data_IF_866697146787
#
_entry.id   IF_866697146787
#
_cell.length_a   1.000
_cell.length_b   1.000
_cell.length_c   1.000
_cell.angle_alpha   90.00
_cell.angle_beta   90.00
_cell.angle_gamma   90.00
#
_symmetry.space_group_name_H-M   'P 1'
#
loop_
_entity.id
_entity.type
_entity.pdbx_description
1 polymer ?
#
# COMPACT_ATOMS: atom_id res chain seq x y z
N UNK A 1 7.23 -12.90 26.14
CA UNK A 1 6.60 -13.47 25.00
C UNK A 1 6.31 -13.14 23.75
N UNK A 2 5.76 -14.13 22.59
CA UNK A 2 6.44 -14.05 21.97
C UNK A 2 5.83 -12.87 21.38
N UNK A 3 5.87 -12.27 20.00
CA UNK A 3 5.50 -10.82 19.48
C UNK A 3 5.14 -10.65 18.34
N UNK A 4 3.62 -10.56 18.72
CA UNK A 4 2.57 -10.51 17.34
C UNK A 4 2.56 -9.82 16.39
N UNK A 5 2.55 -10.10 14.83
CA UNK A 5 3.00 -9.13 14.09
C UNK A 5 1.87 -9.06 12.73
N UNK A 6 0.76 -8.46 12.71
CA UNK A 6 -0.29 -8.11 11.55
C UNK A 6 0.49 -7.27 10.31
N UNK A 7 -0.42 -7.49 9.23
CA UNK A 7 0.30 -7.14 7.82
C UNK A 7 -1.53 -6.29 7.14
N UNK A 8 -1.11 -5.11 7.08
CA UNK A 8 -2.70 -4.33 6.65
C UNK A 8 -2.05 -3.58 5.48
N UNK A 9 -2.41 -4.21 4.22
CA UNK A 9 -1.89 -3.58 2.55
C UNK A 9 -2.55 -3.98 1.49
N UNK A 10 -2.52 -3.94 0.44
CA UNK A 10 -2.14 -4.11 -0.61
C UNK A 10 -2.20 -5.39 -1.59
N UNK A 11 -1.80 -5.57 -2.88
CA UNK A 11 -1.51 -6.49 -3.70
C UNK A 11 0.45 -6.31 -3.35
N UNK A 12 1.06 -5.84 -3.14
CA UNK A 12 2.26 -5.87 -3.09
C UNK A 12 2.83 -6.76 -1.75
N UNK A 13 1.91 -6.63 -1.04
CA UNK A 13 1.84 -6.98 0.68
C UNK A 13 1.62 -8.19 0.25
N UNK A 14 0.40 -9.15 -0.27
CA UNK A 14 -0.43 -10.40 -0.48
C UNK A 14 1.21 -11.38 -0.78
N UNK A 15 0.63 -12.98 -0.45
CA UNK A 15 1.23 -14.06 -0.55
C UNK A 15 0.50 -15.25 -0.03
N UNK A 16 0.51 -16.29 -1.59
CA UNK A 16 -0.54 -17.29 -1.29
C UNK A 16 0.23 -18.19 -0.42
N UNK A 17 -1.26 -18.72 0.14
CA UNK A 17 -1.24 -19.29 1.91
C UNK A 17 -0.72 -18.70 2.94
N UNK A 18 -0.49 -17.07 2.58
CA UNK A 18 -0.29 -16.47 3.98
C UNK A 18 -1.56 -15.46 4.04
N UNK A 19 -2.27 -15.25 3.05
CA UNK A 19 -3.28 -13.96 3.36
C UNK A 19 -4.29 -15.00 4.02
N UNK A 20 -5.82 -14.60 4.45
CA UNK A 20 -7.26 -15.18 4.95
C UNK A 20 -7.83 -15.94 3.55
N UNK A 21 -8.32 -16.75 3.60
CA UNK A 21 -9.19 -17.55 3.06
C UNK A 21 -10.18 -16.70 2.49
N UNK A 22 -10.22 -16.45 0.78
CA UNK A 22 -11.18 -15.86 0.06
C UNK A 22 -10.54 -14.27 0.11
N UNK A 23 -9.40 -13.55 0.29
CA UNK A 23 -8.52 -12.76 0.25
C UNK A 23 -8.07 -12.30 -1.04
N UNK A 24 -8.45 -11.72 -2.16
CA UNK A 24 -7.45 -11.36 -3.38
C UNK A 24 -5.85 -11.40 -3.44
N UNK A 25 -5.17 -12.27 -3.62
CA UNK A 25 -3.59 -12.39 -3.61
C UNK A 25 -3.51 -12.12 -5.16
N UNK A 26 -2.14 -11.50 -4.82
CA UNK A 26 -1.45 -10.83 -6.21
C UNK A 26 -0.37 -11.99 -6.76
N UNK A 27 0.82 -12.37 -5.72
CA UNK A 27 1.48 -13.11 -5.50
C UNK A 27 1.47 -14.86 -5.78
N UNK A 28 0.58 -15.14 -6.10
CA UNK A 28 0.22 -16.62 -7.08
C UNK A 28 0.15 -16.49 -8.53
N UNK A 29 -0.20 -18.40 -8.76
CA UNK A 29 0.15 -18.51 -9.86
C UNK A 29 1.13 -18.41 -10.97
N UNK A 30 2.31 -18.42 -10.12
CA UNK A 30 3.54 -17.80 -11.00
C UNK A 30 4.06 -16.75 -10.87
N UNK A 31 3.73 -15.85 -10.14
CA UNK A 31 3.84 -14.29 -10.47
C UNK A 31 4.83 -14.16 -8.77
N UNK A 32 4.74 -15.16 -8.11
CA UNK A 32 5.60 -15.13 -6.78
C UNK A 32 6.73 -15.95 -7.50
N UNK A 33 6.78 -16.65 -8.32
CA UNK A 33 8.17 -16.98 -8.60
C UNK A 33 8.61 -16.15 -9.46
N UNK A 34 7.92 -15.49 -10.40
CA UNK A 34 8.47 -14.19 -11.25
C UNK A 34 9.44 -13.05 -10.11
N UNK A 35 8.51 -12.84 -9.16
CA UNK A 35 9.09 -11.98 -7.96
C UNK A 35 10.32 -12.46 -7.27
N UNK A 36 10.69 -13.80 -7.75
CA UNK A 36 11.75 -14.44 -6.68
C UNK A 36 11.23 -14.94 -4.83
N UNK A 37 10.28 -14.92 -4.77
CA UNK A 37 8.99 -15.33 -3.75
C UNK A 37 9.22 -16.33 -3.56
N UNK A 38 10.10 -17.60 -2.83
CA UNK A 38 9.46 -18.55 -2.30
C UNK A 38 9.10 -18.82 -0.83
N UNK A 39 8.70 -17.61 -0.25
CA UNK A 39 7.87 -17.80 1.17
C UNK A 39 7.80 -16.32 1.70
N UNK A 40 7.38 -16.61 2.94
CA UNK A 40 7.38 -15.01 3.62
C UNK A 40 8.63 -14.58 3.72
N UNK A 41 9.46 -15.17 4.30
CA UNK A 41 11.10 -14.78 4.41
C UNK A 41 11.67 -14.12 3.26
N UNK A 42 10.92 -13.67 2.20
CA UNK A 42 11.03 -13.37 1.04
C UNK A 42 10.76 -11.87 0.77
N UNK A 43 9.71 -12.05 1.43
CA UNK A 43 8.51 -10.44 1.30
C UNK A 43 9.24 -9.65 2.26
N UNK A 44 9.00 -8.18 2.11
CA UNK A 44 9.18 -7.10 2.67
C UNK A 44 8.67 -7.15 4.40
N UNK A 45 7.55 -7.80 4.40
CA UNK A 45 6.94 -7.99 5.63
C UNK A 45 7.39 -9.13 6.94
N UNK A 46 7.58 -9.94 5.75
CA UNK A 46 8.36 -11.10 6.44
C UNK A 46 9.86 -11.02 7.19
N UNK A 47 10.74 -10.04 6.35
CA UNK A 47 11.67 -10.04 6.79
C UNK A 47 11.62 -8.69 7.92
N UNK A 48 10.49 -7.74 7.66
CA UNK A 48 10.56 -6.72 9.23
C UNK A 48 10.24 -7.63 10.51
N UNK A 49 9.61 -8.41 9.96
CA UNK A 49 8.69 -9.59 11.45
C UNK A 49 10.13 -10.10 11.68
N UNK A 50 10.70 -10.96 11.04
CA UNK A 50 11.75 -11.60 11.35
C UNK A 50 12.98 -10.55 12.20
N UNK A 51 13.26 -9.30 11.63
CA UNK A 51 14.38 -8.48 12.41
C UNK A 51 13.91 -7.71 14.13
N UNK A 52 12.64 -7.92 13.89
CA UNK A 52 11.66 -7.62 15.07
C UNK A 52 11.66 -8.96 16.17
N UNK A 53 11.94 -10.31 15.73
CA UNK A 53 11.48 -11.35 16.58
C UNK A 53 10.55 -11.54 16.69
N UNK A 54 9.26 -10.92 15.62
CA UNK A 54 8.34 -11.78 15.82
C UNK A 54 7.76 -12.54 15.41
N UNK A 55 6.57 -13.11 15.21
CA UNK A 55 5.42 -13.54 14.64
C UNK A 55 4.37 -13.28 13.78
N UNK A 56 4.06 -13.69 12.06
CA UNK A 56 2.95 -13.30 11.92
C UNK A 56 1.82 -13.45 12.23
N UNK A 57 1.08 -12.98 13.01
CA UNK A 57 -0.63 -13.18 13.56
C UNK A 57 -1.46 -13.11 12.08
N UNK A 58 -2.19 -12.41 11.41
CA UNK A 58 -2.42 -12.54 10.02
C UNK A 58 -1.65 -11.19 8.98
N UNK A 59 -1.51 -11.90 7.73
CA UNK A 59 -1.10 -10.63 6.80
C UNK A 59 -3.29 -10.41 6.02
N UNK A 60 -3.41 -9.59 6.50
CA UNK A 60 -4.89 -8.67 6.22
C UNK A 60 -4.99 -8.09 4.45
N UNK A 61 -3.71 -8.21 4.07
CA UNK A 61 -3.50 -7.73 2.47
C UNK A 61 -4.09 -8.17 1.87
N UNK A 62 -4.87 -7.08 0.70
CA UNK A 62 -6.01 -7.34 -0.21
C UNK A 62 -5.65 -6.87 -1.53
N UNK A 63 -5.37 -7.47 -2.58
CA UNK A 63 -4.66 -6.99 -3.99
C UNK A 63 -5.68 -6.09 -4.10
N UNK A 64 -5.65 -4.99 -4.79
CA UNK A 64 -6.34 -3.73 -5.62
C UNK A 64 -6.70 -2.84 -3.96
N UNK A 65 -6.62 -3.74 -3.45
CA UNK A 65 -7.01 -2.59 -1.98
C UNK A 65 -6.68 -1.33 -1.68
N UNK A 66 -7.18 -0.34 -1.60
CA UNK A 66 -7.51 0.71 -1.41
C UNK A 66 -7.61 1.65 -0.10
N UNK A 67 -7.46 3.14 0.34
CA UNK A 67 -7.78 3.30 1.33
C UNK A 67 -9.14 3.88 0.92
N UNK A 68 -9.52 4.74 -0.06
CA UNK A 68 -10.37 5.76 -0.20
C UNK A 68 -11.70 4.51 -1.14
N UNK A 69 -11.34 3.38 -0.70
CA UNK A 69 -12.72 2.54 -1.04
C UNK A 69 -13.89 2.71 -0.53
N UNK A 70 -15.03 2.06 -0.81
CA UNK A 70 -16.15 2.12 -0.50
C UNK A 70 -16.69 0.53 0.32
N UNK A 71 -16.76 0.58 1.41
CA UNK A 71 -17.13 -0.35 2.29
C UNK A 71 -16.19 -1.97 2.10
N UNK A 72 -16.19 -3.28 2.10
CA UNK A 72 -15.41 -4.62 1.82
C UNK A 72 -15.13 -4.17 0.58
N UNK A 73 -13.75 -4.52 -0.01
CA UNK A 73 -12.50 -4.83 1.00
C UNK A 73 -12.03 -3.57 1.40
N UNK A 74 -12.67 -2.24 1.63
CA UNK A 74 -11.42 -1.08 1.09
C UNK A 74 -11.15 -0.93 2.85
N UNK A 75 -9.65 -0.41 3.43
CA UNK A 75 -8.87 -0.62 4.35
C UNK A 75 -9.29 -0.22 5.53
N UNK A 76 -10.15 0.69 5.47
CA UNK A 76 -10.84 1.32 6.88
C UNK A 76 -12.25 0.32 7.03
N UNK A 77 -12.74 -0.16 6.27
CA UNK A 77 -13.63 -0.97 6.47
C UNK A 77 -13.71 -1.99 7.96
N UNK A 78 -14.48 -2.41 9.00
CA UNK A 78 -14.68 -2.33 10.05
C UNK A 78 -14.10 -4.30 9.82
N UNK A 79 -14.74 -5.15 8.86
CA UNK A 79 -14.11 -6.05 8.42
C UNK A 79 -13.00 -6.54 8.69
N UNK A 80 -12.02 -5.53 7.64
CA UNK A 80 -10.65 -5.41 7.46
C UNK A 80 -9.87 -5.14 8.83
N UNK A 81 -10.43 -4.74 9.68
CA UNK A 81 -9.37 -4.00 11.13
C UNK A 81 -9.29 -4.97 11.34
N UNK A 82 -11.37 -5.68 11.88
CA UNK A 82 -11.23 -6.67 12.64
C UNK A 82 -10.66 -7.87 12.28
N UNK A 83 -10.23 -8.58 10.92
CA UNK A 83 -9.67 -9.73 10.79
C UNK A 83 -8.01 -9.24 11.11
N UNK A 84 -7.42 -8.61 11.65
CA UNK A 84 -6.03 -8.05 12.09
C UNK A 84 -5.72 -9.01 13.09
N UNK A 85 -7.00 -9.45 13.97
CA UNK A 85 -6.39 -10.32 14.96
C UNK A 85 -6.96 -11.77 14.99
N UNK A 86 -6.32 -12.62 15.79
CA UNK A 86 -6.67 -14.26 15.30
C UNK A 86 -6.90 -14.83 16.87
N UNK A 87 -7.58 -16.13 16.26
CA UNK A 87 -8.13 -16.69 18.20
C UNK A 87 -8.42 -15.79 19.61
N UNK A 88 -8.71 -14.53 19.36
CA UNK A 88 -8.82 -14.01 20.67
C UNK A 88 -7.51 -13.17 20.64
N UNK A 89 -6.13 -13.53 19.94
CA UNK A 89 -4.65 -12.86 20.01
C UNK A 89 -4.82 -11.54 19.33
N UNK A 90 -4.82 -10.41 20.18
CA UNK A 90 -4.11 -9.37 19.48
C UNK A 90 -3.07 -9.37 18.65
N UNK A 91 -2.68 -8.47 18.05
CA UNK A 91 -1.31 -7.98 17.49
C UNK A 91 -0.39 -7.04 18.14
N UNK A 92 0.57 -6.88 18.48
CA UNK A 92 1.60 -6.26 19.18
C UNK A 92 2.06 -5.28 17.92
N UNK A 93 1.98 -5.66 16.60
CA UNK A 93 2.57 -4.64 15.74
C UNK A 93 1.46 -4.35 14.78
N UNK A 94 1.02 -3.77 14.10
CA UNK A 94 0.34 -3.33 12.66
C UNK A 94 1.23 -2.93 11.57
N UNK A 95 1.52 -3.16 10.64
CA UNK A 95 2.59 -2.58 9.88
C UNK A 95 1.59 -2.20 8.45
N UNK A 96 1.39 -1.05 8.16
CA UNK A 96 0.57 -0.48 6.97
C UNK A 96 1.03 -0.26 6.08
N UNK A 97 0.75 -1.01 4.73
CA UNK A 97 1.58 -0.53 3.06
C UNK A 97 0.29 -0.09 2.44
N UNK A 98 -0.42 0.98 2.43
CA UNK A 98 -1.22 0.80 1.62
C UNK A 98 -0.72 2.57 0.45
N UNK A 99 -1.84 2.54 0.02
CA UNK A 99 -1.87 3.88 -0.81
C UNK A 99 -1.74 4.28 -2.37
N UNK A 100 -0.92 2.85 -2.60
CA UNK A 100 -0.32 2.80 -4.05
C UNK A 100 -1.87 2.62 -4.66
N UNK A 101 -2.65 1.54 -5.01
CA UNK A 101 -3.91 2.02 -5.72
C UNK A 101 -4.35 3.52 -5.16
N UNK A 102 -4.74 4.25 -4.34
CA UNK A 102 -5.50 5.30 -4.03
C UNK A 102 -4.39 6.62 -5.07
N UNK A 103 -3.25 6.21 -4.94
CA UNK A 103 -2.10 7.29 -5.69
C UNK A 103 -2.49 6.67 -7.07
N UNK A 104 -2.98 5.75 -7.44
CA UNK A 104 -3.50 5.49 -8.53
C UNK A 104 -2.53 4.65 -9.73
N UNK A 105 -2.78 3.73 -10.52
CA UNK A 105 -1.91 2.87 -11.35
C UNK A 105 -1.63 4.14 -12.62
N UNK A 106 -0.49 4.99 -13.10
CA UNK A 106 -1.04 5.90 -13.81
C UNK A 106 0.04 5.59 -14.82
N UNK A 107 0.37 4.26 -14.96
CA UNK A 107 0.95 3.21 -16.39
C UNK A 107 0.77 3.68 -17.33
N UNK A 108 -0.38 4.28 -18.09
CA UNK A 108 -0.92 4.36 -19.26
C UNK A 108 -0.29 6.05 -19.90
N UNK A 109 -0.86 6.83 -18.77
CA UNK A 109 -0.97 8.69 -18.73
C UNK A 109 0.41 9.03 -18.51
N UNK A 110 1.25 8.00 -17.41
CA UNK A 110 2.58 8.67 -17.67
C UNK A 110 3.62 8.34 -19.32
N UNK A 111 3.21 7.09 -19.66
CA UNK A 111 3.65 6.32 -20.90
C UNK A 111 3.23 7.85 -22.18
N UNK A 112 1.93 8.16 -21.73
CA UNK A 112 1.35 9.24 -23.01
C UNK A 112 1.82 10.82 -22.97
N UNK A 113 2.47 10.80 -21.06
CA UNK A 113 3.13 12.46 -20.91
C UNK A 113 4.72 12.60 -21.32
N UNK A 114 5.35 11.45 -21.71
CA UNK A 114 6.47 11.51 -21.56
C UNK A 114 7.27 11.77 -20.24
N UNK A 115 8.44 11.71 -20.21
CA UNK A 115 9.46 11.36 -18.69
C UNK A 115 9.38 12.78 -18.59
N UNK A 116 8.58 13.76 -18.08
CA UNK A 116 8.74 15.17 -17.52
C UNK A 116 8.75 15.04 -16.06
N UNK A 117 9.86 15.73 -15.62
CA UNK A 117 9.53 15.95 -14.21
C UNK A 117 8.84 16.82 -13.50
N UNK A 118 7.75 17.72 -14.91
CA UNK A 118 6.78 19.10 -14.41
C UNK A 118 5.79 17.81 -14.79
N UNK A 119 4.50 18.63 -13.48
CA UNK A 119 3.58 17.98 -13.57
C UNK A 119 2.79 18.38 -15.16
N UNK A 120 2.13 17.15 -15.48
CA UNK A 120 1.70 17.08 -16.96
C UNK A 120 0.52 18.59 -17.08
N UNK A 121 0.35 19.29 -17.45
CA UNK A 121 -0.71 20.50 -18.01
C UNK A 121 -2.60 19.92 -18.36
N UNK A 122 -2.02 19.18 -18.95
CA UNK A 122 -3.21 18.21 -19.72
C UNK A 122 -3.75 16.67 -19.83
N UNK A 123 -3.96 15.86 -18.13
CA UNK A 123 -4.32 14.52 -18.35
C UNK A 123 -5.74 14.74 -18.37
N UNK A 124 -6.34 15.21 -19.41
CA UNK A 124 -7.79 14.82 -19.58
C UNK A 124 -7.84 13.51 -19.15
N UNK A 125 -8.79 12.66 -18.46
CA UNK A 125 -9.54 11.66 -17.90
C UNK A 125 -9.90 11.25 -19.29
N UNK A 126 -10.45 11.75 -20.11
CA UNK A 126 -11.35 11.28 -21.21
C UNK A 126 -10.45 10.50 -22.58
N UNK A 127 -9.00 10.92 -22.08
CA UNK A 127 -8.59 10.10 -23.44
C UNK A 127 -7.66 8.49 -23.05
N UNK A 128 -8.50 8.23 -22.04
CA UNK A 128 -7.61 7.04 -21.57
C UNK A 128 -8.80 6.14 -21.99
N UNK A 129 -8.05 4.15 -21.86
CA UNK A 129 -9.28 3.35 -22.11
C UNK A 129 -10.11 3.49 -20.85
N UNK A 130 -11.39 2.71 -20.69
CA UNK A 130 -11.88 2.60 -19.51
C UNK A 130 -11.54 1.47 -18.65
N UNK A 131 -10.68 0.47 -19.24
CA UNK A 131 -9.63 -0.33 -18.22
C UNK A 131 -9.11 0.32 -17.35
N UNK A 132 -8.67 1.48 -17.68
CA UNK A 132 -7.95 2.19 -16.19
C UNK A 132 -8.52 3.42 -15.81
N UNK A 133 -9.74 4.18 -16.55
CA UNK A 133 -10.28 5.25 -16.14
C UNK A 133 -11.50 4.38 -14.71
N UNK A 134 -11.83 3.13 -14.59
CA UNK A 134 -12.01 2.26 -13.57
C UNK A 134 -11.10 2.14 -12.25
N UNK A 135 -9.68 2.47 -12.67
CA UNK A 135 -8.81 2.30 -11.54
C UNK A 135 -8.51 3.56 -10.80
N UNK A 136 -8.85 4.54 -11.35
CA UNK A 136 -8.60 5.89 -10.89
C UNK A 136 -8.99 6.48 -10.00
N UNK A 137 -8.29 6.84 -9.20
CA UNK A 137 -8.62 7.44 -7.72
C UNK A 137 -9.66 7.71 -7.66
N UNK A 138 -10.82 7.74 -6.75
CA UNK A 138 -11.57 8.64 -6.71
C UNK A 138 -11.37 8.92 -5.65
N UNK A 139 -11.05 10.96 -5.36
CA UNK A 139 -11.28 11.75 -4.80
C UNK A 139 -9.31 12.69 -5.08
N UNK A 140 -9.90 13.49 -4.22
CA UNK A 140 -8.89 14.80 -4.07
C UNK A 140 -7.49 14.16 -2.89
N UNK A 141 -6.68 14.12 -2.50
CA UNK A 141 -5.58 14.33 -1.78
C UNK A 141 -6.27 14.21 -0.28
N UNK A 142 -6.89 15.56 -0.38
CA UNK A 142 -7.78 15.44 1.26
C UNK A 142 -8.71 14.53 1.31
N UNK A 143 -9.19 14.11 0.70
CA UNK A 143 -10.22 13.09 0.74
C UNK A 143 -9.46 11.67 1.03
N UNK A 144 -7.99 11.52 0.61
CA UNK A 144 -7.46 10.27 1.13
C UNK A 144 -6.48 10.83 2.32
N UNK A 145 -6.13 11.68 2.92
CA UNK A 145 -5.58 11.98 4.22
C UNK A 145 -7.30 11.96 5.19
N UNK A 146 -8.03 12.39 4.94
CA UNK A 146 -9.51 12.05 6.04
C UNK A 146 -10.07 10.69 5.85
N UNK A 147 -10.03 10.10 4.91
CA UNK A 147 -10.04 8.40 4.75
C UNK A 147 -9.21 8.14 5.76
N UNK A 148 -7.47 8.03 4.96
CA UNK A 148 -6.61 7.29 5.88
C UNK A 148 -6.72 7.63 7.52
N UNK A 149 -6.98 8.62 7.85
CA UNK A 149 -7.59 9.39 9.37
C UNK A 149 -8.26 7.76 10.21
N UNK A 150 -9.47 7.94 9.40
CA UNK A 150 -10.56 7.16 9.77
C UNK A 150 -9.93 6.01 10.03
N UNK A 151 -8.81 5.39 8.75
CA UNK A 151 -8.48 4.01 9.07
C UNK A 151 -7.42 3.69 10.42
N UNK A 152 -7.44 4.76 10.73
CA UNK A 152 -5.72 4.86 11.89
C UNK A 152 -6.89 4.69 12.95
N UNK A 153 -7.61 5.74 13.23
CA UNK A 153 -8.39 5.81 14.38
C UNK A 153 -9.04 4.37 14.63
N UNK A 154 -9.76 3.98 13.69
CA UNK A 154 -10.53 2.28 13.83
C UNK A 154 -9.20 1.16 14.24
N UNK A 155 -7.93 1.54 13.91
CA UNK A 155 -6.99 0.77 14.40
C UNK A 155 -6.92 1.02 15.50
N UNK A 156 -6.63 2.43 15.81
CA UNK A 156 -6.57 2.49 17.68
C UNK A 156 -7.40 2.53 18.37
N UNK A 157 -8.30 2.09 17.68
CA UNK A 157 -9.68 2.07 18.41
C UNK A 157 -9.82 0.62 19.05
N UNK A 158 -9.57 -0.19 17.69
CA UNK A 158 -9.67 -1.73 17.74
C UNK A 158 -8.59 -2.36 18.80
N UNK A 159 -7.51 -1.80 18.54
CA UNK A 159 -5.88 -2.50 19.03
C UNK A 159 -5.10 -1.33 19.51
N UNK A 160 -5.96 -1.27 21.20
CA UNK A 160 -4.86 0.34 21.43
C UNK A 160 -3.98 0.10 22.16
N UNK A 161 -2.93 -1.15 22.00
CA UNK A 161 -2.20 -1.63 22.60
C UNK A 161 -1.14 -1.96 21.79
N UNK A 162 -1.88 -1.53 20.28
CA UNK A 162 -0.67 -2.13 19.35
C UNK A 162 0.24 -0.95 19.01
N UNK A 163 1.05 -1.10 18.31
CA UNK A 163 2.22 -0.16 17.50
C UNK A 163 2.09 -0.16 16.53
N UNK A 164 1.30 0.92 15.77
CA UNK A 164 0.57 1.11 14.46
C UNK A 164 1.80 1.63 13.70
N UNK A 165 2.60 1.48 12.33
CA UNK A 165 3.25 1.60 11.92
C UNK A 165 2.95 1.46 10.23
N UNK A 166 3.30 2.93 9.93
CA UNK A 166 2.66 3.46 8.67
C UNK A 166 3.74 3.88 7.38
N UNK A 167 3.98 3.01 6.58
CA UNK A 167 4.39 2.84 5.49
C UNK A 167 4.33 4.16 4.00
N UNK A 168 5.13 4.65 3.85
CA UNK A 168 4.64 5.60 2.50
C UNK A 168 4.83 4.49 1.70
N UNK A 169 4.44 5.51 0.05
CA UNK A 169 4.57 4.89 -1.29
C UNK A 169 5.47 4.32 -1.14
N UNK A 170 6.21 3.57 -2.36
CA UNK A 170 7.35 3.09 -2.60
C UNK A 170 7.91 3.38 -4.21
N UNK A 171 8.66 4.20 -4.55
CA UNK A 171 8.81 4.32 -6.02
C UNK A 171 9.76 2.59 -6.67
N UNK A 172 8.74 2.54 -7.35
CA UNK A 172 9.42 0.81 -8.30
C UNK A 172 9.67 1.20 -9.62
N UNK A 173 9.55 -0.49 -10.15
CA UNK A 173 9.53 -0.12 -11.46
C UNK A 173 8.16 -0.97 -12.02
N UNK A 174 7.87 -0.71 -12.95
CA UNK A 174 6.36 -1.09 -13.91
C UNK A 174 7.09 -2.65 -13.95
N UNK A 175 6.34 -3.66 -13.34
CA UNK A 175 6.94 -5.11 -14.09
C UNK A 175 6.94 -5.02 -15.65
N UNK A 176 8.03 -5.67 -16.13
CA UNK A 176 7.99 -5.87 -17.45
C UNK A 176 8.23 -4.76 -17.85
N UNK A 177 8.58 -3.46 -17.58
CA UNK A 177 9.23 -2.61 -18.04
C UNK A 177 10.41 -1.86 -17.33
N UNK A 178 11.21 -0.76 -18.39
CA UNK A 178 12.24 -0.31 -17.39
C UNK A 178 12.01 1.04 -17.06
N UNK A 179 10.60 1.32 -16.89
CA UNK A 179 10.14 2.60 -16.54
C UNK A 179 10.03 2.75 -14.89
N UNK A 180 10.55 3.94 -14.36
CA UNK A 180 10.35 4.03 -13.03
C UNK A 180 8.78 4.27 -12.49
N UNK A 181 8.64 4.29 -11.38
CA UNK A 181 6.79 4.50 -10.96
C UNK A 181 6.98 6.19 -11.26
N UNK A 182 6.12 6.43 -11.68
CA UNK A 182 5.92 7.88 -12.12
C UNK A 182 5.37 9.09 -10.74
N UNK A 183 6.59 9.95 -11.08
CA UNK A 183 6.22 10.80 -10.01
C UNK A 183 4.82 11.97 -10.01
N UNK A 184 4.45 11.37 -11.18
CA UNK A 184 2.81 12.16 -11.04
C UNK A 184 1.79 11.04 -10.96
N UNK A 185 0.62 11.26 -10.62
CA UNK A 185 -0.49 10.36 -11.18
C UNK A 185 -1.25 10.99 -12.10
N UNK A 186 -2.08 10.34 -12.62
CA UNK A 186 -3.27 10.71 -13.97
C UNK A 186 -4.28 11.76 -13.22
N UNK A 187 -4.31 12.48 -12.03
CA UNK A 187 -4.69 13.80 -11.65
C UNK A 187 -3.38 14.62 -11.31
N UNK A 188 -2.46 14.88 -11.80
CA UNK A 188 -1.25 15.55 -11.59
C UNK A 188 -0.76 16.05 -10.12
N UNK A 189 -1.05 14.65 -9.55
CA UNK A 189 -0.89 14.84 -8.19
C UNK A 189 0.77 14.04 -7.89
N UNK A 190 1.41 14.65 -7.11
CA UNK A 190 3.12 14.27 -7.10
C UNK A 190 2.85 12.90 -5.86
N UNK A 191 3.86 11.83 -6.23
CA UNK A 191 3.79 11.15 -5.59
C UNK A 191 4.06 11.27 -3.85
N UNK A 192 4.84 12.10 -4.30
CA UNK A 192 5.56 12.50 -2.35
C UNK A 192 4.32 13.68 -2.04
N UNK A 193 3.38 14.30 -2.41
CA UNK A 193 2.28 14.32 -1.76
C UNK A 193 1.70 13.63 -0.91
N UNK A 194 1.31 12.27 -1.52
CA UNK A 194 1.05 10.70 -0.72
C UNK A 194 1.59 10.32 0.00
N UNK A 195 3.03 10.67 -0.35
CA UNK A 195 3.80 10.53 1.01
C UNK A 195 3.87 11.46 2.45
N UNK A 196 3.76 12.51 1.89
CA UNK A 196 3.89 13.22 3.49
C UNK A 196 2.34 13.27 3.78
N UNK A 197 1.38 13.17 2.77
CA UNK A 197 -0.10 13.33 3.53
C UNK A 197 0.10 11.99 4.18
N UNK A 198 0.42 10.61 4.09
CA UNK A 198 0.60 9.35 5.10
C UNK A 198 1.24 9.91 6.22
N UNK A 199 2.50 10.78 6.31
CA UNK A 199 3.55 10.73 7.41
C UNK A 199 2.77 11.49 8.58
N UNK A 200 2.41 12.72 8.06
CA UNK A 200 1.47 13.93 8.83
C UNK A 200 0.02 13.00 9.41
N UNK A 201 -0.48 12.61 8.75
CA UNK A 201 -1.56 11.47 9.53
C UNK A 201 -1.58 10.36 10.40
N UNK A 202 -0.36 9.68 10.22
CA UNK A 202 0.30 8.89 11.19
C UNK A 202 0.61 9.79 12.36
N UNK A 203 1.19 10.63 12.25
CA UNK A 203 1.65 11.92 13.27
C UNK A 203 0.89 12.18 14.05
N UNK A 204 -0.18 12.51 13.75
CA UNK A 204 -1.88 13.06 13.74
C UNK A 204 -2.62 12.24 14.79
N UNK A 205 -2.57 10.88 14.15
CA UNK A 205 -3.36 9.98 14.96
C UNK A 205 -2.66 9.50 15.95
N UNK A 206 -1.48 9.42 16.24
CA UNK A 206 -0.07 8.67 17.12
C UNK A 206 0.15 7.84 16.90
N UNK A 207 0.70 7.42 15.59
CA UNK A 207 0.73 6.55 14.78
C UNK A 207 2.23 7.06 14.42
N UNK A 208 3.76 5.80 13.73
CA UNK A 208 4.85 6.09 13.72
C UNK A 208 4.71 5.59 12.02
N UNK A 209 4.74 7.14 11.01
CA UNK A 209 4.74 7.41 10.22
C UNK A 209 6.57 7.08 9.49
N UNK A 210 7.01 6.04 8.57
CA UNK A 210 8.45 5.58 7.87
C UNK A 210 8.27 6.02 6.71
N UNK A 211 9.25 6.48 6.17
CA UNK A 211 9.33 7.11 4.85
C UNK A 211 10.12 6.43 4.25
N UNK A 212 9.40 5.74 3.29
CA UNK A 212 10.31 4.21 2.80
C UNK A 212 10.25 4.65 1.14
N UNK A 213 9.99 6.15 0.52
CA UNK A 213 9.67 6.08 -0.36
C UNK A 213 11.01 6.88 -0.97
N UNK A 214 12.50 6.80 -0.44
CA UNK A 214 13.62 6.51 -0.92
C UNK A 214 14.70 5.55 -1.27
N UNK A 215 14.02 4.20 -0.65
CA UNK A 215 14.53 3.01 -0.69
C UNK A 215 13.85 2.51 -2.01
N UNK A 216 13.60 3.08 -2.80
CA UNK A 216 12.66 2.61 -4.07
C UNK A 216 14.09 2.67 -4.66
N UNK A 217 14.13 1.77 -6.38
CA UNK A 217 15.40 1.86 -7.08
C UNK A 217 15.59 3.42 -7.13
N UNK A 218 16.41 3.95 -7.05
CA UNK A 218 17.58 4.61 -8.26
C UNK A 218 17.45 4.62 -9.63
N UNK A 219 16.59 5.55 -10.40
CA UNK A 219 16.47 5.26 -11.66
C UNK A 219 17.96 5.62 -12.22
N UNK A 220 18.58 6.36 -11.94
CA UNK A 220 19.64 6.47 -12.41
C UNK A 220 20.94 5.87 -12.42
N UNK A 221 20.81 5.20 -11.29
CA UNK A 221 21.65 3.82 -10.48
C UNK A 221 21.84 2.60 -11.41
N UNK A 222 20.90 2.46 -12.64
CA UNK A 222 20.59 1.73 -13.24
C UNK A 222 20.78 1.87 -15.11
N UNK A 223 21.21 2.51 -15.24
CA UNK A 223 22.18 3.14 -17.06
C UNK A 223 23.28 2.30 -16.39
#
# INVERSE_FOLDING_TARGET
MPRYVSVLGDSISTLKGWNPEGFAVFYEDGRDELAGLQGPQDTWWGKVISHLNGTLLVNGSWSGSMVQGQGYPAAWSPERIAALSRDGIAPDDILVFLGTNDYGWATAAAQACGRSSAAPACLNLEDYPESVAGAAPVGALDDFKDVYATMLHALREAYPQARVWCLTLLSGRVMGTPHPTHAWNLRGINMRAYCDAILETADACGCTGLDVAGFGFDSEALE
#
